data_IF_450967812494
#
_entry.id   IF_450967812494
#
_cell.length_a   1.000
_cell.length_b   1.000
_cell.length_c   1.000
_cell.angle_alpha   90.00
_cell.angle_beta   90.00
_cell.angle_gamma   90.00
#
_symmetry.space_group_name_H-M   'P 1'
#
loop_
_entity.id
_entity.type
_entity.pdbx_description
1 polymer ?
#
# COMPACT_ATOMS: atom_id res chain seq x y z
N UNK A 1 2.81 -7.67 -4.61
CA UNK A 1 3.73 -7.94 -5.30
C UNK A 1 4.15 -8.63 -6.54
N UNK A 2 3.33 -9.93 -6.48
CA UNK A 2 3.39 -11.00 -7.87
C UNK A 2 3.10 -10.02 -8.92
N UNK A 3 2.03 -9.17 -9.44
CA UNK A 3 1.70 -8.27 -10.15
C UNK A 3 2.66 -7.28 -11.28
N UNK A 4 3.59 -6.45 -10.14
CA UNK A 4 4.96 -6.17 -10.28
C UNK A 4 6.11 -6.96 -10.86
N UNK A 5 6.52 -8.00 -10.38
CA UNK A 5 7.38 -8.85 -10.87
C UNK A 5 6.99 -9.32 -12.01
N UNK A 6 5.81 -9.65 -12.60
CA UNK A 6 5.65 -9.74 -13.82
C UNK A 6 5.82 -9.06 -15.11
N UNK A 7 5.69 -7.49 -14.41
CA UNK A 7 5.62 -6.57 -15.63
C UNK A 7 7.27 -6.16 -15.44
N UNK A 8 7.96 -6.19 -14.66
CA UNK A 8 9.11 -5.36 -14.60
C UNK A 8 10.13 -6.84 -14.20
N UNK A 9 11.29 -6.83 -14.84
CA UNK A 9 12.43 -7.81 -14.43
C UNK A 9 13.88 -7.37 -13.34
N UNK A 10 13.48 -5.69 -13.10
CA UNK A 10 14.22 -5.14 -12.20
C UNK A 10 13.14 -4.55 -11.17
N UNK A 11 13.39 -4.86 -9.79
CA UNK A 11 12.47 -4.63 -9.02
C UNK A 11 13.10 -3.90 -8.15
N UNK A 12 12.50 -2.98 -6.93
CA UNK A 12 13.24 -2.72 -5.34
C UNK A 12 11.55 -2.61 -5.12
N UNK A 13 10.80 -3.22 -3.70
CA UNK A 13 9.86 -2.78 -3.16
C UNK A 13 10.01 -2.20 -1.76
N UNK A 14 9.91 -1.03 -1.49
CA UNK A 14 10.29 -0.30 -0.69
C UNK A 14 9.17 -0.51 0.59
N UNK A 15 9.13 -1.12 1.94
CA UNK A 15 7.73 -1.14 2.54
C UNK A 15 8.11 -0.13 3.94
N UNK A 16 7.00 -0.12 4.19
CA UNK A 16 6.59 0.73 5.73
C UNK A 16 5.87 0.46 6.44
N UNK A 17 5.58 0.39 7.88
CA UNK A 17 4.97 -0.16 8.96
C UNK A 17 4.96 0.40 10.09
N UNK A 18 4.48 0.46 11.05
CA UNK A 18 4.18 0.42 12.32
C UNK A 18 4.73 -0.85 13.31
N UNK A 19 4.59 -1.74 12.29
CA UNK A 19 5.19 -3.62 13.35
C UNK A 19 6.24 -4.04 11.93
N UNK A 20 7.24 -3.15 12.42
CA UNK A 20 8.52 -3.57 11.85
C UNK A 20 9.37 -4.62 11.95
N UNK A 21 8.65 -5.20 13.20
CA UNK A 21 8.89 -6.48 13.78
C UNK A 21 8.65 -8.16 12.60
N UNK A 22 6.98 -7.84 12.69
CA UNK A 22 6.53 -8.55 11.67
C UNK A 22 6.71 -7.84 10.74
N UNK A 23 6.68 -7.18 9.94
CA UNK A 23 7.30 -6.98 8.58
C UNK A 23 8.60 -7.52 7.97
N UNK A 24 9.50 -7.10 9.03
CA UNK A 24 11.03 -7.92 8.81
C UNK A 24 10.96 -9.13 8.37
N UNK A 25 10.02 -9.88 9.52
CA UNK A 25 9.51 -11.33 9.46
C UNK A 25 8.71 -11.91 8.42
N UNK A 26 7.89 -10.91 7.89
CA UNK A 26 7.12 -11.61 6.63
C UNK A 26 7.86 -11.51 5.36
N UNK A 27 8.89 -10.78 5.31
CA UNK A 27 9.34 -10.48 4.21
C UNK A 27 11.06 -10.92 4.21
N UNK A 28 11.55 -11.67 5.20
CA UNK A 28 13.00 -11.94 5.34
C UNK A 28 13.09 -13.00 4.47
N UNK A 29 12.57 -13.56 3.44
CA UNK A 29 12.99 -14.61 2.41
C UNK A 29 13.22 -13.77 1.04
N UNK A 30 12.54 -12.92 0.75
CA UNK A 30 12.76 -11.88 0.06
C UNK A 30 13.65 -10.68 -0.46
N UNK A 31 14.66 -11.08 -1.29
CA UNK A 31 15.79 -9.74 -1.80
C UNK A 31 15.53 -8.59 -2.13
N UNK A 32 14.36 -8.67 -2.88
CA UNK A 32 13.70 -7.65 -3.48
C UNK A 32 12.48 -6.36 -2.83
N UNK A 33 12.96 -7.12 -1.25
CA UNK A 33 12.47 -5.77 -0.21
C UNK A 33 13.04 -5.34 0.59
N UNK A 34 12.88 -4.17 0.19
CA UNK A 34 13.86 -3.19 1.63
C UNK A 34 12.36 -2.82 2.42
N UNK A 35 12.88 -3.45 4.21
CA UNK A 35 11.97 -2.20 4.85
C UNK A 35 12.19 -1.13 5.73
N UNK A 36 11.88 -0.04 6.00
CA UNK A 36 12.45 0.74 5.98
C UNK A 36 12.13 1.04 7.47
N UNK A 37 13.10 1.27 8.40
CA UNK A 37 13.04 1.73 10.02
C UNK A 37 13.73 2.99 10.16
N UNK A 38 12.88 3.86 11.93
CA UNK A 38 13.41 4.92 12.48
C UNK A 38 13.26 6.03 11.78
N UNK A 39 12.27 6.53 10.93
CA UNK A 39 11.97 7.54 10.47
C UNK A 39 10.54 8.01 10.55
N UNK A 40 10.29 9.42 10.46
CA UNK A 40 8.77 9.75 10.82
C UNK A 40 7.82 9.68 9.58
N UNK A 41 6.71 9.82 10.03
CA UNK A 41 5.54 9.60 8.87
C UNK A 41 5.30 10.49 7.75
N UNK A 42 6.30 11.43 8.26
CA UNK A 42 6.00 12.41 7.08
C UNK A 42 7.32 12.00 5.91
N UNK A 43 8.38 11.83 6.75
CA UNK A 43 9.78 10.93 5.86
C UNK A 43 9.61 10.39 4.74
N UNK A 44 8.88 9.05 5.63
CA UNK A 44 8.10 7.67 5.10
C UNK A 44 7.03 8.22 3.84
N UNK A 45 6.21 9.09 4.42
CA UNK A 45 5.47 9.61 3.34
C UNK A 45 5.99 9.89 1.80
N UNK A 46 7.34 11.13 2.34
CA UNK A 46 7.83 11.30 0.68
C UNK A 46 8.60 10.73 0.54
N UNK A 47 9.12 9.53 1.14
CA UNK A 47 9.86 8.59 0.64
C UNK A 47 9.10 7.92 -0.57
N UNK A 48 7.90 6.84 0.13
CA UNK A 48 7.20 6.43 -0.96
C UNK A 48 6.31 7.20 -1.69
N UNK A 49 6.06 8.47 -1.82
CA UNK A 49 5.91 9.27 -3.03
C UNK A 49 6.85 9.26 -4.26
N UNK A 50 8.07 9.23 -4.13
CA UNK A 50 8.99 8.87 -4.55
C UNK A 50 9.10 7.96 -5.60
N UNK A 51 8.63 6.72 -5.20
CA UNK A 51 8.69 5.57 -6.04
C UNK A 51 7.41 5.84 -7.21
N UNK A 52 8.01 4.82 -8.24
CA UNK A 52 7.67 4.61 -9.42
C UNK A 52 5.48 4.54 -9.17
N UNK A 53 5.25 2.97 -8.56
CA UNK A 53 4.31 2.30 -8.07
C UNK A 53 3.91 2.22 -6.60
N UNK A 54 2.29 2.24 -6.53
CA UNK A 54 2.21 2.05 -5.17
C UNK A 54 1.29 0.30 -4.69
N UNK A 55 1.45 -0.05 -3.55
CA UNK A 55 0.93 -1.28 -3.23
C UNK A 55 0.41 -0.55 -1.81
N UNK A 56 -0.61 -0.24 -1.26
CA UNK A 56 -1.27 -0.09 -0.38
C UNK A 56 -2.16 -0.95 0.82
N UNK A 57 -2.50 -1.07 2.13
CA UNK A 57 -3.70 -0.98 2.79
C UNK A 57 -4.22 -0.18 2.26
N UNK A 58 -4.91 -0.49 3.31
CA UNK A 58 -6.64 0.50 3.16
C UNK A 58 -6.37 1.36 4.71
N UNK A 59 -6.16 2.88 4.13
CA UNK A 59 -5.76 4.00 5.04
C UNK A 59 -5.51 5.30 4.58
N UNK A 60 -5.32 6.13 5.31
CA UNK A 60 -5.20 7.87 4.51
C UNK A 60 -4.27 8.25 4.59
N UNK A 61 -3.15 7.42 4.99
CA UNK A 61 -1.72 7.30 4.75
C UNK A 61 -1.64 6.71 3.67
N UNK A 62 -1.51 5.70 2.94
CA UNK A 62 -1.77 5.22 1.85
C UNK A 62 -2.10 5.75 0.54
N UNK A 63 -3.89 5.98 1.08
CA UNK A 63 -4.65 6.83 -0.08
C UNK A 63 -3.93 8.33 -0.66
N UNK A 64 -3.40 8.83 0.10
CA UNK A 64 -2.67 9.98 -0.54
C UNK A 64 -1.13 9.74 -0.87
N UNK A 65 -0.43 8.80 -0.75
CA UNK A 65 0.64 8.18 -1.04
C UNK A 65 0.21 7.84 -3.10
N UNK A 66 -0.62 7.04 -2.73
CA UNK A 66 -0.84 6.51 -4.05
C UNK A 66 -1.26 7.31 -5.39
N UNK A 67 -2.36 9.10 -4.25
CA UNK A 67 -2.74 9.72 -4.87
C UNK A 67 -1.84 10.55 -5.48
N UNK A 68 -0.71 10.50 -5.02
CA UNK A 68 1.23 11.85 -4.91
C UNK A 68 1.78 10.83 -5.94
N UNK A 69 1.47 9.43 -6.17
CA UNK A 69 2.45 8.84 -6.96
C UNK A 69 2.05 8.33 -7.60
N UNK A 70 2.66 8.59 -9.14
CA UNK A 70 2.45 8.91 -10.81
C UNK A 70 2.53 7.90 -10.98
N UNK A 71 1.43 6.86 -10.55
CA UNK A 71 2.02 5.77 -11.27
C UNK A 71 0.84 4.29 -10.82
N UNK A 72 1.05 3.12 -10.96
CA UNK A 72 -0.04 2.10 -10.82
C UNK A 72 0.13 1.84 -9.49
N UNK A 73 -1.47 2.05 -9.02
CA UNK A 73 -1.91 1.60 -7.40
C UNK A 73 -2.64 0.57 -7.34
N UNK A 74 -1.63 -0.02 -6.27
CA UNK A 74 -2.78 -1.35 -6.47
C UNK A 74 -3.27 -1.27 -4.63
N UNK A 75 -4.40 -1.79 -4.52
CA UNK A 75 -4.79 -1.37 -2.69
C UNK A 75 -5.60 -2.31 -2.72
N UNK A 76 -6.00 -2.93 -1.31
CA UNK A 76 -6.36 -3.89 -0.59
C UNK A 76 -7.92 -3.48 -0.43
N UNK A 77 -9.18 -4.06 -1.48
CA UNK A 77 -10.36 -4.03 -1.67
C UNK A 77 -11.26 -4.16 -0.70
N UNK A 78 -10.94 -5.24 0.49
CA UNK A 78 -11.65 -5.66 1.47
C UNK A 78 -11.36 -4.92 2.81
N UNK A 79 -11.36 -3.76 2.86
CA UNK A 79 -10.49 -3.35 3.93
C UNK A 79 -11.84 -2.70 4.96
N UNK A 80 -12.75 -3.15 4.83
CA UNK A 80 -14.02 -2.88 6.09
C UNK A 80 -14.55 -4.44 6.01
N UNK A 81 -14.52 -4.73 7.13
CA UNK A 81 -15.24 -6.41 7.65
C UNK A 81 -17.14 -5.95 6.84
N UNK A 82 -17.51 -7.10 6.90
CA UNK A 82 -19.21 -7.19 6.07
C UNK A 82 -19.80 -6.97 7.78
N UNK A 83 -20.79 -6.31 7.61
CA UNK A 83 -21.84 -5.66 9.03
C UNK A 83 -20.93 -5.06 10.14
N UNK A 84 -19.53 -4.29 10.08
CA UNK A 84 -18.64 -3.67 10.72
C UNK A 84 -19.57 -2.32 11.11
N UNK A 85 -19.32 -1.76 12.33
CA UNK A 85 -20.10 0.41 12.39
C UNK A 85 -19.06 0.86 11.36
N UNK A 86 -16.99 0.44 10.72
CA UNK A 86 -16.46 0.98 10.03
C UNK A 86 -17.06 0.45 8.84
N UNK A 87 -17.50 -0.92 8.11
CA UNK A 87 -18.22 -0.17 6.93
C UNK A 87 -19.09 0.69 6.52
N UNK A 88 -20.13 0.76 7.47
CA UNK A 88 -20.98 1.83 7.23
C UNK A 88 -20.46 3.55 7.33
N UNK A 89 -19.42 3.37 8.08
CA UNK A 89 -18.76 4.65 7.73
C UNK A 89 -18.19 5.29 5.86
N UNK A 90 -18.00 4.45 5.26
CA UNK A 90 -17.87 4.16 3.97
C UNK A 90 -19.36 4.14 2.73
N UNK A 91 -20.60 4.27 3.51
CA UNK A 91 -21.83 4.59 2.97
C UNK A 91 -21.44 3.76 1.48
N UNK A 92 -21.92 3.73 0.27
CA UNK A 92 -21.82 2.99 -0.85
C UNK A 92 -20.93 2.05 -1.25
N UNK A 93 -19.90 1.87 0.17
CA UNK A 93 -18.75 1.42 0.15
C UNK A 93 -17.39 1.81 -0.29
N UNK A 94 -16.78 0.81 0.91
CA UNK A 94 -15.07 1.39 0.61
C UNK A 94 -14.33 1.87 -0.70
N UNK A 95 -14.67 1.03 -1.70
CA UNK A 95 -14.28 1.19 -2.61
C UNK A 95 -14.73 2.56 -3.84
N UNK A 96 -15.94 2.62 -3.28
CA UNK A 96 -16.19 3.90 -4.18
C UNK A 96 -15.35 5.33 -3.59
N UNK A 97 -14.81 5.01 -2.82
CA UNK A 97 -13.59 6.28 -2.28
C UNK A 97 -11.82 6.24 -2.93
N UNK A 98 -11.70 5.07 -3.89
CA UNK A 98 -10.95 4.80 -4.86
C UNK A 98 -10.66 5.41 -6.31
N UNK A 99 -9.79 5.59 -7.03
CA UNK A 99 -9.83 6.26 -8.02
C UNK A 99 -10.20 4.90 -9.23
N UNK A 100 -10.78 5.68 -10.44
CA UNK A 100 -11.38 4.28 -11.49
C UNK A 100 -10.60 3.59 -11.84
N UNK A 101 -8.99 4.01 -11.75
CA UNK A 101 -7.88 3.30 -12.36
C UNK A 101 -7.17 2.54 -12.16
N UNK A 102 -7.42 2.66 -10.07
CA UNK A 102 -6.48 2.10 -9.16
C UNK A 102 -7.18 0.63 -8.98
N UNK A 103 -5.99 -0.43 -9.15
CA UNK A 103 -6.54 -1.81 -9.26
C UNK A 103 -6.65 -2.17 -7.64
N UNK A 104 -8.07 -2.66 -7.58
CA UNK A 104 -7.91 -3.41 -6.28
C UNK A 104 -7.95 -4.95 -6.18
N UNK A 105 -6.70 -5.39 -5.19
CA UNK A 105 -6.39 -6.73 -5.36
C UNK A 105 -7.39 -7.44 -3.77
N UNK A 106 -7.28 -8.37 -3.76
CA UNK A 106 -8.65 -9.23 -3.23
C UNK A 106 -7.64 -9.96 -1.75
#
# INVERSE_FOLDING_TARGET
MRYFRQKYNDILFVTISDDILWTSNAFREYDDVYVVTGDSGEVDMCLLTMTNHTIMSVGTFGWFIGWMTNGTVIYYKNGARPGSGYEWEFGPGIQVHFLPHWIGME
#
